data_IF_003691775964
#
_entry.id   IF_003691775964
#
_cell.length_a   1.000
_cell.length_b   1.000
_cell.length_c   1.000
_cell.angle_alpha   90.00
_cell.angle_beta   90.00
_cell.angle_gamma   90.00
#
_symmetry.space_group_name_H-M   'P 1'
#
loop_
_entity.id
_entity.type
_entity.pdbx_description
1 polymer ?
#
# COMPACT_ATOMS: atom_id res chain seq x y z
N UNK A 1 15.56 -7.05 -42.59
CA UNK A 1 16.30 -6.53 -41.40
C UNK A 1 15.46 -6.86 -39.94
N UNK A 2 15.59 -8.15 -38.97
CA UNK A 2 14.73 -8.42 -38.41
C UNK A 2 13.24 -9.20 -38.78
N UNK A 3 13.67 -10.68 -38.95
CA UNK A 3 12.49 -11.82 -38.86
C UNK A 3 11.53 -11.88 -37.64
N UNK A 4 11.90 -11.11 -36.46
CA UNK A 4 11.10 -11.50 -35.57
C UNK A 4 9.63 -10.45 -35.18
N UNK A 5 8.84 -11.67 -35.19
CA UNK A 5 7.60 -11.00 -34.96
C UNK A 5 7.07 -10.92 -33.84
N UNK A 6 7.85 -10.97 -32.89
CA UNK A 6 8.49 -10.70 -31.63
C UNK A 6 9.17 -10.53 -30.41
N UNK A 7 9.42 -9.91 -29.64
CA UNK A 7 10.73 -9.53 -29.23
C UNK A 7 10.46 -9.51 -27.47
N UNK A 8 11.51 -9.29 -26.70
CA UNK A 8 11.24 -9.46 -25.14
C UNK A 8 11.83 -7.76 -24.54
N UNK A 9 11.85 -6.92 -23.93
CA UNK A 9 12.30 -5.88 -23.27
C UNK A 9 11.84 -5.79 -21.74
N UNK A 10 13.43 -5.74 -21.28
CA UNK A 10 13.26 -5.55 -20.05
C UNK A 10 13.49 -4.35 -19.19
N UNK A 11 13.04 -3.86 -17.96
CA UNK A 11 12.28 -2.90 -17.46
C UNK A 11 12.75 -2.88 -16.32
N UNK A 12 13.68 -1.83 -15.85
CA UNK A 12 14.38 -1.56 -14.37
C UNK A 12 13.92 -0.39 -13.42
N UNK A 13 13.16 -0.48 -12.50
CA UNK A 13 12.71 0.65 -12.12
C UNK A 13 14.00 1.82 -11.32
N UNK A 14 15.26 1.37 -11.46
CA UNK A 14 16.82 2.36 -11.14
C UNK A 14 17.56 2.21 -11.76
N UNK A 15 16.71 1.57 -13.44
CA UNK A 15 17.63 2.10 -14.74
C UNK A 15 17.10 3.69 -14.77
N UNK A 16 17.94 4.37 -15.86
CA UNK A 16 18.42 5.56 -16.63
C UNK A 16 17.77 6.66 -15.31
N UNK A 17 18.29 6.72 -14.15
CA UNK A 17 18.80 7.59 -12.99
C UNK A 17 19.27 8.67 -13.12
N UNK A 18 20.21 8.45 -14.54
CA UNK A 18 20.87 9.82 -14.96
C UNK A 18 19.81 10.72 -15.77
N UNK A 19 19.03 10.02 -16.52
CA UNK A 19 17.89 10.79 -17.29
C UNK A 19 16.93 11.35 -16.40
N UNK A 20 16.51 10.30 -15.17
CA UNK A 20 15.38 10.26 -14.59
C UNK A 20 15.19 10.23 -12.94
N UNK A 21 16.05 11.31 -12.16
CA UNK A 21 16.72 10.85 -10.94
C UNK A 21 15.85 10.87 -9.84
N UNK A 22 14.51 11.37 -10.15
CA UNK A 22 13.08 11.09 -9.50
C UNK A 22 12.17 9.62 -9.73
N UNK A 23 13.03 9.04 -10.28
CA UNK A 23 12.07 7.37 -10.65
C UNK A 23 12.33 6.95 -9.00
N UNK A 24 10.90 6.13 -8.57
CA UNK A 24 10.81 5.21 -7.68
C UNK A 24 10.62 3.73 -8.44
N UNK A 25 10.63 2.74 -7.46
CA UNK A 25 10.09 1.35 -7.48
C UNK A 25 8.82 1.33 -7.87
N UNK A 26 7.98 2.55 -7.51
CA UNK A 26 6.39 2.52 -7.97
C UNK A 26 6.52 2.93 -9.06
N UNK A 27 7.27 4.48 -9.28
CA UNK A 27 6.76 4.78 -10.44
C UNK A 27 8.56 5.17 -11.20
N UNK A 28 8.56 4.67 -12.21
CA UNK A 28 9.72 4.90 -13.21
C UNK A 28 9.72 5.24 -14.53
N UNK A 29 10.35 5.59 -15.22
CA UNK A 29 10.83 5.75 -16.50
C UNK A 29 12.05 4.95 -17.25
N UNK A 30 11.70 4.73 -18.03
CA UNK A 30 13.06 3.52 -18.56
C UNK A 30 13.48 4.66 -20.14
N UNK A 31 14.50 4.77 -20.13
CA UNK A 31 15.10 5.56 -21.20
C UNK A 31 16.31 4.29 -21.91
N UNK A 32 15.12 4.24 -23.42
CA UNK A 32 15.74 2.57 -24.21
C UNK A 32 17.06 3.34 -24.97
N UNK A 33 18.09 2.21 -24.96
CA UNK A 33 19.24 2.92 -25.98
C UNK A 33 19.05 2.85 -27.13
N UNK A 34 17.84 2.56 -27.87
CA UNK A 34 17.52 2.92 -29.32
C UNK A 34 16.04 3.46 -29.00
N UNK A 35 15.26 3.66 -30.15
CA UNK A 35 13.87 4.29 -30.45
C UNK A 35 13.34 3.04 -31.20
N UNK A 36 12.60 2.77 -30.65
CA UNK A 36 11.60 1.81 -30.99
C UNK A 36 10.60 1.83 -32.28
N UNK A 37 10.37 1.17 -33.53
CA UNK A 37 9.91 2.02 -34.29
C UNK A 37 9.16 0.67 -35.21
N UNK A 38 7.78 0.30 -34.75
CA UNK A 38 7.05 -0.67 -35.59
C UNK A 38 6.03 -0.77 -36.22
N UNK A 39 5.83 -1.77 -37.58
CA UNK A 39 5.10 -1.68 -38.50
C UNK A 39 4.12 -2.81 -38.67
N UNK A 40 2.81 -2.32 -38.46
CA UNK A 40 1.62 -3.61 -38.44
C UNK A 40 1.33 -3.22 -37.17
N UNK A 41 -0.05 -3.62 -36.50
CA UNK A 41 -0.26 -3.71 -35.63
C UNK A 41 0.37 -4.39 -34.29
N UNK A 42 0.64 -3.94 -33.68
CA UNK A 42 1.22 -4.96 -32.09
C UNK A 42 0.58 -5.04 -30.72
N UNK A 43 0.48 -5.94 -30.44
CA UNK A 43 0.33 -6.16 -29.05
C UNK A 43 1.53 -6.65 -27.69
N UNK A 44 1.75 -6.00 -26.40
CA UNK A 44 2.49 -6.05 -25.30
C UNK A 44 2.04 -6.63 -24.16
N UNK A 45 2.04 -8.08 -23.45
CA UNK A 45 1.78 -7.84 -22.07
C UNK A 45 3.40 -8.21 -21.11
N UNK A 46 2.93 -8.13 -20.08
CA UNK A 46 3.96 -8.78 -18.98
C UNK A 46 4.22 -10.20 -18.93
N UNK A 47 5.39 -10.82 -19.26
CA UNK A 47 5.67 -11.70 -19.45
C UNK A 47 6.54 -12.16 -17.75
N UNK A 48 6.77 -11.45 -17.24
CA UNK A 48 7.89 -11.44 -15.76
C UNK A 48 7.95 -10.22 -14.86
N UNK A 49 7.44 -10.29 -13.86
CA UNK A 49 8.10 -9.16 -12.77
C UNK A 49 8.06 -10.06 -11.52
N UNK A 50 9.67 -9.08 -11.61
CA UNK A 50 10.34 -9.16 -10.09
C UNK A 50 10.01 -7.57 -9.37
N UNK A 51 9.34 -8.21 -8.23
CA UNK A 51 9.52 -7.18 -6.97
C UNK A 51 9.52 -6.98 -5.53
N UNK A 52 9.86 -6.26 -4.86
CA UNK A 52 10.61 -6.24 -3.17
C UNK A 52 9.12 -6.44 -2.55
N UNK A 53 9.10 -7.27 -1.69
CA UNK A 53 8.44 -7.49 -0.68
C UNK A 53 8.96 -6.58 0.73
N UNK A 54 9.22 -5.40 0.26
CA UNK A 54 8.81 -4.50 1.23
C UNK A 54 8.11 -3.02 1.49
N UNK A 55 6.57 -3.35 1.56
CA UNK A 55 5.98 -2.58 2.23
C UNK A 55 5.40 -3.39 3.33
N UNK A 56 5.04 -2.44 4.60
CA UNK A 56 4.56 -2.74 5.92
C UNK A 56 2.95 -3.06 6.36
N UNK A 57 3.07 -4.01 6.85
CA UNK A 57 2.04 -4.30 7.44
C UNK A 57 0.99 -3.31 8.45
N UNK A 58 2.16 -2.21 9.11
CA UNK A 58 1.58 -1.19 9.85
C UNK A 58 2.38 -0.03 9.15
N UNK A 59 1.76 0.63 8.46
CA UNK A 59 2.50 2.10 7.63
C UNK A 59 2.61 3.10 9.08
N UNK A 60 3.62 4.33 8.30
CA UNK A 60 3.81 5.67 9.20
C UNK A 60 2.48 6.33 9.21
N UNK A 61 1.83 6.08 8.41
CA UNK A 61 -0.03 6.73 8.15
C UNK A 61 -0.67 6.12 9.02
N UNK A 62 -1.20 4.46 9.24
CA UNK A 62 -1.74 3.52 9.70
C UNK A 62 -1.43 3.24 10.97
N UNK A 63 -0.82 3.92 11.72
CA UNK A 63 -0.28 3.65 13.13
C UNK A 63 -0.90 4.32 14.45
N UNK A 64 -2.09 4.86 14.50
CA UNK A 64 -2.68 5.79 15.32
C UNK A 64 -3.63 5.54 16.48
N UNK A 65 -3.79 5.61 17.72
CA UNK A 65 -4.47 5.48 18.16
C UNK A 65 -4.44 7.46 18.28
N UNK A 66 -6.07 7.04 18.77
CA UNK A 66 -6.68 8.68 19.05
C UNK A 66 -7.92 8.58 20.26
N UNK A 67 -7.63 9.47 20.90
CA UNK A 67 -8.79 9.56 21.96
C UNK A 67 -9.10 10.63 22.56
N UNK A 68 -10.66 10.56 23.40
CA UNK A 68 -10.54 12.12 24.29
C UNK A 68 -11.55 11.46 25.43
N UNK A 69 -11.46 12.20 26.80
CA UNK A 69 -12.00 11.60 27.85
C UNK A 69 -13.26 12.84 27.92
N UNK A 70 -13.53 14.06 26.92
CA UNK A 70 -15.02 14.62 26.78
C UNK A 70 -15.67 14.40 25.52
N UNK A 71 -16.32 14.32 25.56
CA UNK A 71 -17.44 14.46 23.88
C UNK A 71 -17.18 15.72 22.95
N UNK A 72 -17.26 15.03 21.93
CA UNK A 72 -16.34 16.36 20.88
C UNK A 72 -17.74 17.61 21.05
N UNK A 73 -17.31 18.86 20.99
CA UNK A 73 -18.21 19.97 20.89
C UNK A 73 -18.28 20.42 19.41
N UNK A 74 -19.82 20.77 18.97
CA UNK A 74 -20.22 21.28 17.80
C UNK A 74 -19.15 21.89 16.58
N UNK A 75 -18.58 22.83 17.35
CA UNK A 75 -17.48 23.83 16.72
C UNK A 75 -16.13 23.44 17.04
N UNK A 76 -15.81 22.11 17.19
CA UNK A 76 -14.37 21.67 17.08
C UNK A 76 -14.43 21.16 15.67
N UNK A 77 -12.78 21.18 15.34
CA UNK A 77 -12.33 20.07 13.96
C UNK A 77 -12.82 18.84 14.10
N UNK A 78 -13.51 18.87 13.10
CA UNK A 78 -13.58 17.11 13.11
C UNK A 78 -12.03 15.94 13.19
N UNK A 79 -12.31 14.84 13.57
CA UNK A 79 -11.54 13.65 13.80
C UNK A 79 -10.97 13.88 12.37
N UNK A 80 -10.62 13.97 10.90
CA UNK A 80 -10.01 13.95 9.89
C UNK A 80 -9.06 15.26 9.63
N UNK A 81 -9.38 15.93 10.15
CA UNK A 81 -8.84 17.40 10.19
C UNK A 81 -7.50 17.50 11.76
N UNK A 82 -7.97 16.88 12.54
CA UNK A 82 -7.13 16.59 13.42
C UNK A 82 -6.18 15.47 12.83
N UNK A 83 -6.62 14.67 12.87
CA UNK A 83 -5.38 13.26 12.52
C UNK A 83 -4.63 14.06 11.03
N UNK A 84 -4.76 14.78 10.57
CA UNK A 84 -3.84 15.58 9.20
C UNK A 84 -3.47 16.40 10.18
N UNK A 85 -3.05 17.34 10.87
CA UNK A 85 -2.48 17.66 12.12
C UNK A 85 -1.38 17.15 11.96
N UNK A 86 -1.74 15.98 13.07
CA UNK A 86 -0.72 14.83 14.26
C UNK A 86 -0.30 14.26 13.08
N UNK A 87 -0.64 13.94 11.79
CA UNK A 87 0.29 13.31 10.47
C UNK A 87 1.41 14.65 10.65
N UNK A 88 1.19 15.67 9.95
CA UNK A 88 2.13 16.46 9.71
C UNK A 88 3.20 16.77 10.77
N UNK A 89 2.63 16.89 12.25
CA UNK A 89 3.24 16.91 13.45
C UNK A 89 4.72 15.99 13.12
N UNK A 90 3.70 14.62 13.41
CA UNK A 90 4.60 13.64 13.28
C UNK A 90 5.93 13.10 11.93
N UNK A 91 5.22 14.00 11.12
CA UNK A 91 6.51 14.10 9.86
C UNK A 91 7.61 14.78 10.18
N UNK A 92 6.85 16.13 11.35
CA UNK A 92 7.92 17.11 11.10
C UNK A 92 9.21 17.02 12.36
N UNK A 93 8.73 15.75 13.25
CA UNK A 93 9.07 15.58 14.55
C UNK A 93 8.67 13.95 14.58
N UNK A 94 9.92 13.30 14.23
CA UNK A 94 9.68 11.70 13.87
C UNK A 94 9.71 11.02 15.17
N UNK A 95 10.59 12.06 15.76
CA UNK A 95 10.63 10.88 17.27
C UNK A 95 9.28 11.24 18.45
N UNK A 96 8.47 11.97 18.32
CA UNK A 96 7.69 12.33 18.80
C UNK A 96 6.95 11.22 18.67
N UNK A 97 5.62 11.18 19.91
CA UNK A 97 4.87 9.45 19.83
C UNK A 97 3.64 10.26 20.54
N UNK A 98 3.39 11.22 20.27
CA UNK A 98 1.82 12.29 21.20
C UNK A 98 2.03 13.10 20.51
N UNK A 99 0.94 13.87 20.23
CA UNK A 99 0.11 15.20 19.67
C UNK A 99 -0.98 15.12 20.65
N UNK A 100 -1.09 16.98 20.93
CA UNK A 100 -2.70 16.92 21.08
C UNK A 100 -2.96 18.14 20.50
N UNK A 101 -4.56 17.97 20.42
CA UNK A 101 -4.89 19.44 20.02
C UNK A 101 -6.77 19.80 20.41
N UNK A 102 -6.68 20.71 20.97
CA UNK A 102 -7.77 20.30 21.81
C UNK A 102 -8.09 19.66 22.72
N UNK A 103 -8.95 18.92 23.13
CA UNK A 103 -9.24 17.81 24.09
C UNK A 103 -8.88 16.43 23.37
N UNK A 104 -8.41 16.09 21.92
CA UNK A 104 -8.47 15.15 21.36
C UNK A 104 -6.78 14.51 21.95
N UNK A 105 -6.40 13.53 22.08
CA UNK A 105 -4.88 12.79 22.42
C UNK A 105 -4.66 11.88 20.82
N UNK A 106 -3.48 12.05 20.23
CA UNK A 106 -2.96 11.10 19.19
C UNK A 106 -2.12 10.40 19.47
N UNK A 107 -2.03 8.96 19.80
CA UNK A 107 -1.25 8.01 20.15
C UNK A 107 -0.23 7.55 18.79
N UNK A 108 1.06 7.70 18.67
CA UNK A 108 1.73 7.30 17.82
C UNK A 108 2.26 5.42 18.14
N UNK A 109 1.86 4.47 17.23
CA UNK A 109 2.44 3.28 17.85
C UNK A 109 3.69 2.95 16.90
N UNK A 110 4.28 2.24 16.99
CA UNK A 110 5.89 1.46 16.43
C UNK A 110 5.59 1.44 14.46
N UNK A 111 5.44 2.06 13.60
CA UNK A 111 5.14 1.77 12.28
C UNK A 111 6.07 -0.01 12.42
N UNK A 112 6.06 -0.86 11.33
CA UNK A 112 7.30 -1.82 11.24
C UNK A 112 6.06 -3.26 10.21
N UNK A 113 6.91 -4.20 9.87
CA UNK A 113 6.35 -5.40 9.80
C UNK A 113 6.06 -6.26 10.74
N UNK A 114 5.44 -6.17 11.55
CA UNK A 114 4.51 -7.10 12.49
C UNK A 114 4.01 -8.49 11.95
N UNK A 115 4.11 -9.36 12.46
CA UNK A 115 3.90 -10.90 11.84
C UNK A 115 2.89 -11.27 12.36
N UNK A 116 2.34 -10.70 13.35
CA UNK A 116 0.85 -11.55 13.78
C UNK A 116 -0.06 -10.74 14.61
N UNK A 117 -1.50 -10.06 14.87
CA UNK A 117 -2.32 -9.49 15.05
C UNK A 117 -1.46 -9.38 16.90
N UNK A 118 -1.18 -11.08 17.42
CA UNK A 118 -0.59 -10.39 18.78
C UNK A 118 0.54 -10.07 19.08
N UNK A 119 1.36 -9.67 18.24
CA UNK A 119 2.58 -8.72 17.97
C UNK A 119 2.10 -7.20 18.20
N UNK A 120 1.03 -6.57 17.33
CA UNK A 120 1.33 -5.52 17.36
C UNK A 120 0.09 -4.98 18.44
N UNK A 121 -0.36 -6.79 19.48
CA UNK A 121 -0.93 -6.26 20.92
C UNK A 121 -0.59 -6.06 21.74
N UNK A 122 0.60 -6.65 21.52
CA UNK A 122 2.03 -6.89 22.49
C UNK A 122 2.69 -5.37 22.44
N UNK A 123 2.80 -4.56 21.44
CA UNK A 123 3.49 -3.16 20.99
C UNK A 123 2.89 -2.33 22.05
N UNK A 124 1.02 -2.59 21.45
CA UNK A 124 0.24 -1.27 22.18
C UNK A 124 -0.18 -1.66 23.48
N UNK A 125 -0.16 -2.76 24.15
CA UNK A 125 -0.28 -2.92 25.27
C UNK A 125 0.90 -2.69 26.45
N UNK A 126 2.61 -2.52 25.58
CA UNK A 126 3.45 -2.51 26.01
C UNK A 126 3.81 -0.63 26.33
N UNK A 127 3.56 -0.16 25.04
CA UNK A 127 3.31 1.27 25.17
C UNK A 127 3.32 2.06 26.21
N UNK A 128 4.18 3.17 26.83
CA UNK A 128 4.14 3.88 27.86
C UNK A 128 2.93 4.68 28.33
N UNK A 129 1.86 5.55 27.33
CA UNK A 129 0.96 5.91 27.60
C UNK A 129 -0.40 4.84 27.39
N UNK A 130 -0.17 3.79 26.21
CA UNK A 130 -1.39 3.70 25.82
C UNK A 130 -1.61 2.43 27.00
N UNK A 131 -0.86 1.70 27.43
CA UNK A 131 -0.84 0.79 28.45
C UNK A 131 -1.68 1.00 29.93
N UNK A 132 -1.48 2.77 30.09
CA UNK A 132 -1.86 3.26 31.27
C UNK A 132 -3.89 3.16 30.87
N UNK A 133 -4.46 3.69 29.75
CA UNK A 133 -5.53 4.06 28.99
C UNK A 133 -6.21 2.37 29.00
N UNK A 134 -5.83 1.81 28.16
CA UNK A 134 -6.42 0.27 27.66
C UNK A 134 -5.16 -0.54 27.67
N UNK A 135 -5.95 -1.75 28.06
CA UNK A 135 -5.43 -3.24 27.87
C UNK A 135 -5.72 -4.54 26.66
N UNK A 136 -5.67 -4.51 25.97
CA UNK A 136 -5.95 -5.29 24.52
C UNK A 136 -5.48 -7.13 25.36
N UNK A 137 -6.94 -7.90 24.52
CA UNK A 137 -6.68 -9.63 24.51
C UNK A 137 -6.98 -9.75 23.07
N UNK A 138 -5.96 -10.97 22.82
CA UNK A 138 -6.67 -11.70 21.73
C UNK A 138 -7.32 -13.40 22.00
N UNK A 139 -8.34 -13.42 21.79
CA UNK A 139 -8.77 -14.64 21.63
C UNK A 139 -8.27 -15.30 20.45
N UNK A 140 -7.09 -16.35 20.28
CA UNK A 140 -6.51 -16.95 19.55
C UNK A 140 -7.74 -18.03 18.51
N UNK A 141 -8.97 -18.47 19.01
CA UNK A 141 -9.84 -19.53 18.43
C UNK A 141 -10.79 -18.56 17.65
N UNK A 142 -11.52 -17.67 18.16
CA UNK A 142 -12.00 -17.00 17.37
C UNK A 142 -11.85 -15.73 16.42
N UNK A 143 -10.56 -15.48 16.27
CA UNK A 143 -9.54 -14.84 16.12
C UNK A 143 -9.78 -13.16 16.41
N UNK A 144 -10.39 -13.09 17.14
CA UNK A 144 -11.39 -11.43 17.77
C UNK A 144 -10.35 -10.72 19.16
N UNK A 145 -10.37 -9.65 19.11
CA UNK A 145 -9.68 -9.06 19.90
C UNK A 145 -10.20 -7.90 20.87
N UNK A 146 -10.26 -8.35 22.20
CA UNK A 146 -11.18 -7.62 23.20
C UNK A 146 -10.19 -6.61 23.87
N UNK A 147 -11.14 -5.61 24.02
CA UNK A 147 -10.39 -4.41 24.31
C UNK A 147 -11.23 -4.51 26.15
N UNK A 148 -10.11 -3.81 26.82
CA UNK A 148 -10.79 -3.22 28.27
C UNK A 148 -10.23 -1.73 28.48
N UNK A 149 -10.68 -1.24 28.58
CA UNK A 149 -10.84 0.02 29.14
C UNK A 149 -10.41 0.49 30.57
N UNK A 150 -9.26 1.14 30.72
CA UNK A 150 -9.05 1.29 32.17
C UNK A 150 -9.49 2.65 32.98
N UNK A 151 -9.69 3.52 31.60
CA UNK A 151 -10.08 4.84 32.34
C UNK A 151 -11.50 5.08 31.95
N UNK A 152 -11.90 6.42 32.10
CA UNK A 152 -13.20 6.61 31.85
C UNK A 152 -12.98 7.65 30.37
N UNK A 153 -13.02 7.31 28.97
CA UNK A 153 -12.95 7.85 27.47
C UNK A 153 -14.38 8.30 27.41
N UNK A 154 -14.34 9.25 26.20
CA UNK A 154 -15.14 9.54 25.70
C UNK A 154 -15.60 9.21 24.76
N UNK A 155 -14.54 8.94 23.97
CA UNK A 155 -14.25 8.76 22.38
C UNK A 155 -12.68 7.50 22.78
N UNK A 156 -12.26 6.88 21.96
CA UNK A 156 -11.57 5.73 22.05
C UNK A 156 -11.59 5.59 19.48
N UNK A 157 -10.29 4.98 19.62
CA UNK A 157 -10.24 4.59 17.95
C UNK A 157 -9.04 4.77 17.54
N UNK A 158 -8.48 4.20 16.14
CA UNK A 158 -7.70 3.71 15.47
C UNK A 158 -7.78 4.10 14.42
N UNK A 159 -6.32 5.07 13.80
CA UNK A 159 -6.11 5.06 12.10
C UNK A 159 -7.08 3.62 11.35
N UNK A 160 -7.71 4.05 10.39
CA UNK A 160 -8.71 3.57 9.42
C UNK A 160 -7.80 1.88 9.23
N UNK A 161 -6.90 1.72 8.70
CA UNK A 161 -6.51 0.29 8.71
C UNK A 161 -5.86 -0.35 9.77
N UNK A 162 -5.27 0.51 11.07
CA UNK A 162 -5.58 -0.54 12.05
C UNK A 162 -6.70 -0.99 12.83
N UNK A 163 -7.61 0.13 12.82
CA UNK A 163 -9.13 -0.53 13.00
C UNK A 163 -9.45 -1.52 12.75
N UNK A 164 -9.29 -1.93 11.15
CA UNK A 164 -9.53 -3.26 10.03
C UNK A 164 -8.89 -4.16 10.31
N UNK A 165 -7.23 -4.26 10.97
CA UNK A 165 -6.30 -4.66 11.00
C UNK A 165 -6.54 -5.85 12.32
N UNK A 166 -7.03 -5.04 13.20
CA UNK A 166 -7.46 -5.10 14.94
C UNK A 166 -9.53 -6.14 14.71
N UNK A 167 -9.82 -5.93 13.76
CA UNK A 167 -11.09 -6.29 13.42
C UNK A 167 -12.12 -5.67 13.86
N UNK A 168 -12.07 -4.16 14.01
CA UNK A 168 -13.36 -3.00 14.13
C UNK A 168 -13.18 -2.60 12.79
N UNK A 169 -14.72 -1.67 13.58
CA UNK A 169 -14.84 -0.67 12.11
C UNK A 169 -14.12 0.63 12.05
N UNK A 170 -14.16 1.05 11.18
CA UNK A 170 -13.05 2.42 11.46
C UNK A 170 -13.91 3.46 12.14
N UNK A 171 -15.06 3.30 11.97
CA UNK A 171 -16.00 4.44 12.59
C UNK A 171 -16.40 4.11 14.23
N UNK A 172 -15.94 3.09 14.89
CA UNK A 172 -16.61 2.18 15.76
C UNK A 172 -16.08 2.53 17.28
N UNK A 173 -16.83 3.72 17.79
CA UNK A 173 -16.20 4.07 19.21
C UNK A 173 -15.44 3.30 20.44
N UNK A 174 -14.20 2.53 20.37
CA UNK A 174 -13.99 1.45 21.63
C UNK A 174 -14.57 2.01 22.48
N UNK A 175 -14.71 3.31 23.15
CA UNK A 175 -14.74 3.26 24.44
C UNK A 175 -16.62 2.73 24.92
N UNK A 176 -17.24 2.37 23.90
CA UNK A 176 -18.22 2.21 24.42
C UNK A 176 -18.42 0.84 23.95
N UNK A 177 -17.91 -0.12 22.59
CA UNK A 177 -17.79 -1.18 22.30
C UNK A 177 -16.79 -1.65 22.35
N UNK A 178 -16.40 -2.95 23.03
CA UNK A 178 -14.81 -3.21 24.00
C UNK A 178 -14.62 -4.51 23.00
N UNK A 179 -15.65 -5.09 21.39
CA UNK A 179 -14.70 -6.80 21.39
C UNK A 179 -14.72 -6.28 19.91
N UNK A 180 -14.12 -6.76 19.21
CA UNK A 180 -13.88 -6.39 17.34
C UNK A 180 -15.12 -7.34 16.84
N UNK A 181 -15.78 -6.63 16.05
CA UNK A 181 -16.76 -7.05 15.09
C UNK A 181 -16.13 -8.69 14.24
N UNK A 182 -15.30 -8.33 13.53
CA UNK A 182 -14.46 -9.26 12.39
C UNK A 182 -13.53 -9.32 13.27
N UNK A 183 -13.16 -11.08 12.57
CA UNK A 183 -11.84 -11.47 12.87
C UNK A 183 -10.55 -10.65 12.68
N UNK A 184 -9.78 -10.55 13.68
CA UNK A 184 -8.30 -9.16 12.93
C UNK A 184 -7.57 -10.39 12.00
N UNK A 185 -7.04 -9.73 11.60
CA UNK A 185 -6.10 -9.93 10.14
C UNK A 185 -4.82 -8.95 10.05
N UNK A 186 -4.02 -9.43 10.67
CA UNK A 186 -2.13 -8.46 10.08
C UNK A 186 -2.45 -8.17 8.46
N UNK A 187 -3.09 -9.17 7.61
CA UNK A 187 -2.91 -9.24 6.01
C UNK A 187 -3.81 -7.96 5.50
N UNK A 188 -4.48 -7.51 6.60
CA UNK A 188 -5.46 -6.48 5.67
C UNK A 188 -4.48 -5.29 5.37
N UNK A 189 -3.84 -4.77 6.53
CA UNK A 189 -2.51 -3.79 5.89
C UNK A 189 -1.86 -3.73 5.16
N UNK A 190 -1.49 -5.02 4.39
CA UNK A 190 -1.00 -5.48 3.03
C UNK A 190 -1.83 -5.27 2.11
N UNK A 191 -1.12 -4.55 0.91
CA UNK A 191 -1.98 -4.24 -0.26
C UNK A 191 -2.23 -5.41 -1.04
N UNK A 192 -3.11 -5.72 -1.55
CA UNK A 192 -3.55 -7.39 -2.03
C UNK A 192 -3.62 -7.41 -3.36
N UNK A 193 -2.78 -6.46 -3.96
CA UNK A 193 -2.94 -5.80 -5.53
C UNK A 193 -2.07 -4.86 -5.90
N UNK A 194 -1.28 -4.97 -7.14
CA UNK A 194 -0.65 -4.45 -7.50
C UNK A 194 -1.39 -3.87 -9.08
N UNK A 195 -1.66 -2.69 -9.10
CA UNK A 195 -2.38 -2.24 -10.55
C UNK A 195 -1.39 -1.19 -11.54
N UNK A 196 -0.61 -2.37 -12.79
CA UNK A 196 0.41 -1.85 -13.65
C UNK A 196 -0.08 -1.05 -14.61
N UNK A 197 0.52 -0.10 -14.50
CA UNK A 197 -0.09 0.89 -15.71
C UNK A 197 1.34 1.34 -16.67
N UNK A 198 1.41 0.73 -18.03
CA UNK A 198 1.72 1.60 -18.69
C UNK A 198 1.65 2.38 -19.96
N UNK A 199 2.49 3.48 -20.27
CA UNK A 199 2.30 4.91 -20.86
C UNK A 199 1.84 4.12 -22.98
N UNK A 200 2.24 3.21 -23.00
CA UNK A 200 2.32 2.59 -24.29
C UNK A 200 1.22 2.05 -25.06
N UNK A 201 0.47 1.14 -23.60
CA UNK A 201 -0.44 0.30 -24.29
C UNK A 201 -2.12 1.73 -24.39
N UNK A 202 -2.76 0.89 -24.93
CA UNK A 202 -3.83 1.67 -25.36
C UNK A 202 -5.23 1.56 -24.16
N UNK A 203 -5.55 2.03 -23.41
CA UNK A 203 -6.84 2.62 -22.37
C UNK A 203 -7.46 1.63 -22.14
N UNK A 204 -7.54 0.86 -21.34
CA UNK A 204 -8.33 -0.29 -21.52
C UNK A 204 -10.00 0.29 -20.28
N UNK A 205 -10.82 -0.56 -20.09
CA UNK A 205 -12.09 -0.73 -19.66
C UNK A 205 -11.50 -0.84 -17.83
N UNK A 206 -11.51 0.26 -16.91
CA UNK A 206 -11.62 -0.50 -15.72
C UNK A 206 -12.24 0.46 -14.71
N UNK A 207 -13.19 -0.71 -14.29
CA UNK A 207 -14.63 0.10 -13.77
C UNK A 207 -15.07 1.26 -14.23
N UNK A 208 -15.10 2.29 -13.84
CA UNK A 208 -15.76 3.25 -14.73
C UNK A 208 -15.05 3.98 -15.20
N UNK A 209 -13.42 3.66 -15.40
CA UNK A 209 -12.40 5.03 -16.18
C UNK A 209 -11.77 4.08 -17.26
N UNK A 210 -11.50 4.60 -18.28
CA UNK A 210 -10.81 4.28 -19.20
C UNK A 210 -9.01 4.57 -18.83
N UNK A 211 -8.14 3.73 -18.63
CA UNK A 211 -6.67 3.66 -17.88
C UNK A 211 -5.63 2.79 -18.87
N UNK A 212 -4.95 3.30 -18.84
CA UNK A 212 -3.49 2.39 -19.66
C UNK A 212 -2.96 0.98 -18.57
N UNK A 213 -4.07 0.22 -18.33
CA UNK A 213 -3.67 -0.56 -17.44
C UNK A 213 -3.23 -2.11 -17.79
N UNK A 214 -2.03 -2.22 -17.66
CA UNK A 214 -1.39 -3.10 -18.26
C UNK A 214 -1.47 -4.78 -17.45
N UNK A 215 -1.26 -4.72 -16.30
CA UNK A 215 -1.76 -6.08 -15.97
C UNK A 215 -2.54 -5.74 -14.53
N UNK A 216 -2.83 -6.83 -13.84
CA UNK A 216 -2.80 -6.88 -11.50
C UNK A 216 -2.36 -8.14 -11.33
N UNK A 217 -1.39 -7.65 -10.30
CA UNK A 217 -0.59 -8.43 -9.70
C UNK A 217 -1.28 -8.85 -8.26
N UNK A 218 -1.74 -10.10 -7.85
CA UNK A 218 -1.74 -10.08 -6.32
C UNK A 218 -1.06 -10.31 -5.42
N UNK A 219 -0.83 -9.96 -4.75
CA UNK A 219 -0.74 -10.13 -3.42
C UNK A 219 -0.75 -10.78 -2.09
N UNK A 220 -0.68 -11.90 -1.97
CA UNK A 220 -1.06 -12.79 -0.85
C UNK A 220 -0.19 -13.74 -0.06
N UNK A 221 -0.49 -13.71 0.78
CA UNK A 221 0.30 -14.93 2.09
C UNK A 221 1.54 -15.15 2.14
N UNK A 222 1.14 -16.33 0.64
CA UNK A 222 1.79 -17.51 -0.37
C UNK A 222 3.37 -16.50 -0.90
N UNK A 223 3.13 -15.07 -1.40
CA UNK A 223 3.96 -14.54 -2.11
C UNK A 223 4.66 -13.49 -1.82
N UNK A 224 4.09 -13.64 -0.08
CA UNK A 224 4.96 -12.18 0.35
C UNK A 224 5.36 -12.67 1.68
N UNK A 225 6.92 -12.53 1.67
CA UNK A 225 7.65 -12.49 2.79
C UNK A 225 8.91 -11.08 2.72
N UNK A 226 8.25 -10.16 3.98
CA UNK A 226 8.78 -8.99 3.55
C UNK A 226 10.54 -9.38 3.97
N UNK A 227 10.61 -8.20 3.06
CA UNK A 227 12.37 -8.23 2.91
C UNK A 227 13.06 -9.18 1.71
N UNK A 228 11.50 -10.09 0.84
CA UNK A 228 12.43 -11.03 -0.25
C UNK A 228 12.25 -10.17 -1.40
N UNK A 229 12.52 -11.05 -2.89
CA UNK A 229 12.08 -10.60 -3.77
C UNK A 229 10.94 -11.55 -4.72
N UNK A 230 9.65 -11.17 -4.93
CA UNK A 230 9.21 -12.19 -5.33
C UNK A 230 9.00 -11.69 -6.69
N UNK A 231 9.75 -13.03 -7.40
CA UNK A 231 9.50 -13.72 -9.20
C UNK A 231 8.26 -13.97 -9.21
N UNK A 232 7.31 -13.83 -10.41
CA UNK A 232 5.98 -14.27 -10.85
C UNK A 232 5.77 -14.05 -12.20
N UNK A 233 6.41 -15.26 -12.97
CA UNK A 233 6.24 -15.44 -14.42
C UNK A 233 4.42 -15.83 -15.10
N UNK A 234 4.49 -15.01 -15.74
CA UNK A 234 2.72 -14.69 -16.52
C UNK A 234 2.85 -15.77 -17.57
N UNK A 235 1.69 -17.09 -17.57
CA UNK A 235 1.56 -18.02 -19.02
C UNK A 235 0.30 -18.48 -18.28
N UNK A 236 -0.39 -18.01 -19.27
CA UNK A 236 -0.20 -17.52 -20.64
C UNK A 236 -0.47 -15.54 -20.48
N UNK A 237 0.52 -14.88 -21.42
CA UNK A 237 0.93 -13.38 -21.22
C UNK A 237 -0.46 -13.11 -21.99
N UNK A 238 -0.88 -11.92 -20.88
CA UNK A 238 -2.24 -10.78 -21.26
C UNK A 238 -1.80 -10.05 -22.01
N UNK A 239 -2.67 -10.15 -23.08
CA UNK A 239 -1.79 -8.88 -24.15
C UNK A 239 -2.83 -7.56 -24.20
N UNK A 240 -2.23 -6.78 -24.43
CA UNK A 240 -2.72 -4.62 -24.99
C UNK A 240 -1.89 -4.52 -26.17
N UNK A 241 -3.02 -3.96 -26.94
CA UNK A 241 -2.32 -3.11 -27.80
C UNK A 241 -1.93 -2.25 -27.35
N UNK A 242 -0.70 -1.66 -28.35
CA UNK A 242 0.15 -0.86 -28.53
C UNK A 242 -0.93 0.66 -29.11
N UNK A 243 -0.78 1.87 -28.07
CA UNK A 243 -1.03 2.86 -28.61
C UNK A 243 -0.06 3.67 -29.37
N UNK A 244 1.13 3.35 -29.37
CA UNK A 244 1.90 4.34 -30.25
C UNK A 244 2.87 3.34 -30.90
N UNK A 245 3.33 3.24 -31.79
CA UNK A 245 4.56 2.63 -32.84
C UNK A 245 5.76 2.81 -33.11
N UNK A 246 5.62 4.45 -32.63
CA UNK A 246 7.16 4.83 -32.34
C UNK A 246 7.77 5.41 -30.28
N UNK A 247 8.47 4.76 -29.70
CA UNK A 247 9.14 5.28 -28.62
C UNK A 247 10.16 4.73 -28.39
N UNK A 248 10.60 5.75 -27.69
CA UNK A 248 12.04 5.63 -26.98
C UNK A 248 11.91 5.86 -25.35
N UNK A 249 11.29 6.07 -24.60
CA UNK A 249 10.59 6.11 -23.04
C UNK A 249 9.65 5.22 -23.17
N UNK A 250 9.56 4.52 -21.67
CA UNK A 250 8.97 3.60 -21.51
C UNK A 250 8.35 4.13 -19.73
N UNK A 251 7.21 4.67 -19.86
CA UNK A 251 6.61 4.67 -18.38
C UNK A 251 5.91 3.42 -17.48
N UNK A 252 6.12 3.24 -16.51
CA UNK A 252 6.00 2.50 -15.23
C UNK A 252 5.35 2.89 -14.28
N UNK A 253 4.20 2.74 -13.93
CA UNK A 253 3.32 3.56 -12.97
C UNK A 253 2.43 2.22 -12.02
N UNK A 254 2.79 2.45 -10.79
CA UNK A 254 2.12 0.69 -10.14
C UNK A 254 1.35 1.48 -8.74
N UNK A 255 0.24 0.88 -8.99
CA UNK A 255 -0.60 1.38 -7.43
C UNK A 255 -1.35 0.05 -6.81
N UNK A 256 -1.79 0.48 -5.68
CA UNK A 256 -2.27 0.18 -4.68
C UNK A 256 -4.14 -0.55 -5.65
N UNK A 257 -4.51 -0.73 -5.24
CA UNK A 257 -6.51 -0.62 -5.70
C UNK A 257 -7.19 0.62 -5.33
N UNK A 258 -6.67 1.24 -3.81
CA UNK A 258 -7.10 2.54 -4.19
C UNK A 258 -6.48 3.94 -4.87
N UNK A 259 -5.64 3.39 -6.23
CA UNK A 259 -5.17 4.25 -7.06
C UNK A 259 -3.46 5.47 -6.26
N UNK A 260 -3.32 4.49 -4.69
CA UNK A 260 -2.02 5.09 -4.20
C UNK A 260 -0.84 4.38 -4.70
N UNK A 261 -0.05 5.37 -4.77
CA UNK A 261 1.42 4.79 -4.78
C UNK A 261 1.44 3.46 -4.23
N UNK A 262 2.24 2.33 -4.75
CA UNK A 262 2.48 1.23 -4.28
C UNK A 262 3.78 1.58 -2.91
N UNK A 263 3.36 1.09 -1.80
CA UNK A 263 3.88 1.34 -0.57
C UNK A 263 5.65 0.74 -0.73
N UNK A 264 6.43 0.66 -1.40
CA UNK A 264 7.60 -0.25 -1.44
C UNK A 264 8.71 1.02 -0.60
N UNK A 265 9.01 0.43 0.65
CA UNK A 265 10.18 0.84 1.58
C UNK A 265 11.73 0.58 0.72
N UNK A 266 11.91 -0.01 0.01
CA UNK A 266 13.23 0.32 -0.49
C UNK A 266 12.83 -1.30 -1.57
N UNK A 267 14.27 -1.38 -2.52
CA UNK A 267 14.24 -2.92 -3.42
C UNK A 267 14.27 -2.14 -4.60
N UNK A 268 14.26 -2.69 -5.77
CA UNK A 268 14.52 -2.34 -7.07
C UNK A 268 13.05 -3.46 -7.42
N UNK A 269 12.45 -2.91 -8.47
CA UNK A 269 11.51 -3.47 -9.92
C UNK A 269 11.76 -4.10 -10.67
N UNK A 270 11.45 -5.42 -11.53
CA UNK A 270 12.22 -5.65 -12.75
C UNK A 270 10.79 -6.22 -13.49
N UNK A 271 10.66 -5.84 -14.66
CA UNK A 271 9.47 -5.82 -15.31
C UNK A 271 10.01 -6.57 -16.67
N UNK A 272 9.80 -7.70 -17.33
CA UNK A 272 10.14 -8.29 -18.65
C UNK A 272 8.50 -8.16 -19.42
N UNK A 273 8.50 -7.32 -20.53
CA UNK A 273 7.69 -7.52 -21.30
C UNK A 273 8.03 -8.12 -22.56
N UNK A 274 7.04 -8.52 -23.48
CA UNK A 274 6.69 -9.38 -24.05
C UNK A 274 6.18 -9.37 -25.01
N UNK A 275 6.66 -8.19 -26.38
CA UNK A 275 6.13 -8.02 -28.33
C UNK A 275 5.50 -8.23 -28.75
N UNK A 276 4.42 -8.77 -29.37
CA UNK A 276 4.10 -9.12 -30.32
C UNK A 276 3.20 -8.59 -31.60
N UNK A 277 3.73 -9.11 -33.21
CA UNK A 277 2.62 -8.52 -34.35
C UNK A 277 1.72 -9.42 -34.44
N UNK A 278 0.53 -8.63 -34.51
CA UNK A 278 -0.54 -9.22 -34.93
C UNK A 278 -0.48 -9.48 -36.48
N UNK A 279 -0.52 -10.50 -36.85
CA UNK A 279 -0.73 -11.21 -38.19
C UNK A 279 -1.81 -10.52 -38.83
#
# INVERSE_FOLDING_TARGET
>A
MNTENEFYLTLLSNSSMNYYPNNTTANFMTQLPKRVRLTGEWVVGISEIQYPCSFLAVGETDNLMYYRTEPPEEHELSLEEVLNLATKHFLDNKDSIHFSYQEWHIVKISPGNYESIEDVITEINNHEIIRKLINFKYNRITKRVFLKVNTTLSVLGFSRRLALQLGFQPDQNLAKEKTSAHPANIWTGIPSQMFIYCDIVEPQLVGDVLAPLLRIVNVTSDNYNYGCHKDVVFSPVHYIPLMRKEFENIEINIRTDTAASMPFEFGTLNLKLHFKKLN
#
